data_IF_626464578434
#
_entry.id   IF_626464578434
#
_cell.length_a   1.000
_cell.length_b   1.000
_cell.length_c   1.000
_cell.angle_alpha   90.00
_cell.angle_beta   90.00
_cell.angle_gamma   90.00
#
_symmetry.space_group_name_H-M   'P 1'
#
loop_
_entity.id
_entity.type
_entity.pdbx_description
1 polymer ?
#
# COMPACT_ATOMS: atom_id res chain seq x y z
N UNK A 1 -21.18 -2.82 33.11
CA UNK A 1 -22.49 -2.96 31.93
C UNK A 1 -21.93 -2.50 30.80
N UNK A 2 -21.78 -3.54 29.63
CA UNK A 2 -21.68 -3.45 28.43
C UNK A 2 -22.48 -2.62 27.80
N UNK A 3 -22.37 -1.30 27.10
CA UNK A 3 -23.02 -0.77 25.89
C UNK A 3 -22.95 -1.75 24.67
N UNK A 4 -23.85 -2.71 24.36
CA UNK A 4 -24.04 -3.71 22.99
C UNK A 4 -23.79 -2.14 21.94
N UNK A 5 -22.66 -2.72 21.15
CA UNK A 5 -22.16 -2.20 19.92
C UNK A 5 -23.31 -2.19 19.07
N UNK A 6 -24.11 -1.33 19.13
CA UNK A 6 -25.41 -1.32 17.62
C UNK A 6 -24.95 -1.61 16.48
N UNK A 7 -25.43 -2.64 16.39
CA UNK A 7 -24.63 -3.56 14.64
C UNK A 7 -26.01 -2.04 14.30
N UNK A 8 -25.55 -2.05 13.07
CA UNK A 8 -26.03 -1.03 12.04
C UNK A 8 -26.76 -2.23 10.85
N UNK A 9 -27.91 -3.15 11.24
CA UNK A 9 -28.47 -3.65 10.10
C UNK A 9 -28.83 -2.84 8.66
N UNK A 10 -27.80 -2.79 8.20
CA UNK A 10 -28.45 -2.69 6.43
C UNK A 10 -29.36 -3.26 6.16
N UNK A 11 -30.41 -2.37 5.79
CA UNK A 11 -31.12 -3.23 4.73
C UNK A 11 -30.62 -3.44 3.23
N UNK A 12 -30.99 -4.84 2.90
CA UNK A 12 -30.78 -4.87 1.33
C UNK A 12 -31.08 -3.86 0.78
N UNK A 13 -32.12 -3.30 0.52
CA UNK A 13 -32.35 -2.00 -0.38
C UNK A 13 -31.08 -1.20 -0.10
N UNK A 14 -30.83 -1.28 0.61
CA UNK A 14 -29.27 -0.01 0.77
C UNK A 14 -27.82 -0.50 -0.15
N UNK A 15 -28.15 -1.37 -0.26
CA UNK A 15 -27.23 -2.22 -0.74
C UNK A 15 -26.93 -2.49 -2.21
N UNK A 16 -27.89 -2.56 -2.92
CA UNK A 16 -28.17 -2.23 -4.12
C UNK A 16 -27.88 -0.95 -4.67
N UNK A 17 -26.87 -0.08 -4.88
CA UNK A 17 -26.56 0.55 -6.04
C UNK A 17 -26.79 0.47 -7.14
N UNK A 18 -27.56 0.89 -8.06
CA UNK A 18 -27.58 0.77 -9.35
C UNK A 18 -26.60 0.85 -10.43
N UNK A 19 -25.32 0.96 -9.52
CA UNK A 19 -24.29 1.44 -10.12
C UNK A 19 -22.93 0.87 -8.94
N UNK A 20 -22.42 -0.17 -9.70
CA UNK A 20 -20.97 -0.38 -9.50
C UNK A 20 -19.89 0.94 -9.70
N UNK A 21 -19.00 1.51 -8.80
CA UNK A 21 -18.22 2.85 -9.24
C UNK A 21 -16.97 1.95 -9.49
N UNK A 22 -16.68 1.22 -8.63
CA UNK A 22 -14.92 1.17 -8.38
C UNK A 22 -15.08 -0.84 -8.70
N UNK A 23 -14.07 -1.49 -9.89
CA UNK A 23 -13.77 -2.75 -9.32
C UNK A 23 -12.44 -2.77 -8.89
N UNK A 24 -12.59 -3.66 -7.82
CA UNK A 24 -10.79 -4.13 -7.39
C UNK A 24 -10.62 -5.52 -8.19
N UNK A 25 -9.59 -5.14 -8.71
CA UNK A 25 -9.10 -7.08 -10.23
C UNK A 25 -7.45 -6.91 -9.39
N UNK A 26 -7.74 -8.50 -9.22
CA UNK A 26 -6.75 -9.04 -8.63
C UNK A 26 -5.94 -9.69 -10.39
N UNK A 27 -5.01 -9.05 -10.61
CA UNK A 27 -4.04 -9.87 -11.89
C UNK A 27 -3.52 -10.95 -11.90
N UNK A 28 -2.77 -10.93 -10.30
CA UNK A 28 -2.13 -12.17 -10.61
C UNK A 28 -1.88 -11.64 -8.42
N UNK A 29 -1.26 -13.27 -8.25
CA UNK A 29 -1.15 -13.87 -6.82
C UNK A 29 0.61 -13.89 -6.89
N UNK A 30 1.13 -14.31 -7.76
CA UNK A 30 2.56 -14.28 -7.95
C UNK A 30 3.19 -12.40 -7.67
N UNK A 31 4.77 -13.25 -7.08
CA UNK A 31 5.35 -11.82 -7.05
C UNK A 31 6.84 -12.25 -6.65
N UNK A 32 6.98 -11.13 -7.59
CA UNK A 32 8.77 -11.32 -7.89
C UNK A 32 9.67 -10.55 -6.65
N UNK A 33 9.04 -10.35 -5.60
CA UNK A 33 9.60 -10.32 -4.28
C UNK A 33 9.50 -11.30 -3.21
N UNK A 34 10.02 -11.15 -2.16
CA UNK A 34 9.99 -12.12 -1.10
C UNK A 34 10.16 -11.36 0.18
N UNK A 35 9.09 -10.35 0.30
CA UNK A 35 9.57 -9.29 1.66
C UNK A 35 8.97 -10.28 2.81
N UNK A 36 10.13 -9.66 4.06
CA UNK A 36 10.13 -10.23 5.42
C UNK A 36 9.01 -10.73 6.26
N UNK A 37 7.77 -9.83 5.69
CA UNK A 37 6.68 -10.15 6.15
C UNK A 37 5.11 -10.50 5.75
N UNK A 38 5.30 -10.91 4.23
CA UNK A 38 4.28 -11.39 3.71
C UNK A 38 4.74 -12.81 3.23
N UNK A 39 3.16 -13.24 3.21
CA UNK A 39 2.72 -15.25 3.05
C UNK A 39 3.00 -15.07 1.77
N UNK A 40 3.40 -14.83 0.82
CA UNK A 40 3.99 -14.71 -0.28
C UNK A 40 5.53 -15.80 -0.38
N UNK A 41 5.94 -15.07 0.51
CA UNK A 41 7.28 -15.78 0.72
C UNK A 41 7.48 -16.60 1.69
N UNK A 42 6.14 -17.71 1.93
CA UNK A 42 6.06 -19.08 2.66
C UNK A 42 6.49 -19.76 1.39
N UNK A 43 6.97 -21.02 1.46
CA UNK A 43 7.91 -21.93 0.39
C UNK A 43 6.32 -22.83 0.32
N UNK A 44 5.34 -22.86 0.58
CA UNK A 44 4.12 -23.48 0.58
C UNK A 44 3.42 -23.01 -0.37
N UNK A 45 3.54 -21.38 -0.53
CA UNK A 45 2.87 -20.50 -1.24
C UNK A 45 3.06 -21.17 -2.90
N UNK A 46 1.66 -21.02 -3.37
CA UNK A 46 1.46 -21.49 -4.92
C UNK A 46 0.48 -20.06 -5.07
N UNK A 47 1.24 -19.04 -5.89
CA UNK A 47 0.49 -17.92 -6.67
C UNK A 47 -0.33 -18.74 -7.53
N UNK A 48 -1.44 -17.52 -8.53
CA UNK A 48 -2.07 -18.02 -9.54
C UNK A 48 -1.92 -16.86 -10.50
N UNK A 49 -1.95 -16.72 -12.19
CA UNK A 49 -2.19 -15.24 -12.16
C UNK A 49 -3.67 -16.00 -13.15
N UNK A 50 -4.77 -14.82 -13.29
CA UNK A 50 -5.54 -14.43 -14.19
C UNK A 50 -5.56 -15.21 -15.61
N UNK A 51 -6.08 -15.51 -16.28
CA UNK A 51 -6.38 -15.69 -17.47
C UNK A 51 -6.64 -14.72 -17.96
N UNK A 52 -5.63 -13.52 -18.72
CA UNK A 52 -5.94 -12.54 -19.39
C UNK A 52 -6.57 -12.52 -20.73
N UNK A 53 -6.81 -13.89 -21.64
CA UNK A 53 -7.63 -14.10 -22.81
C UNK A 53 -9.17 -13.63 -22.60
N UNK A 54 -9.05 -13.69 -21.30
CA UNK A 54 -10.46 -12.63 -21.24
C UNK A 54 -10.98 -11.10 -20.46
N UNK A 55 -9.46 -10.42 -20.47
CA UNK A 55 -9.37 -9.38 -19.87
C UNK A 55 -10.45 -8.51 -21.15
N UNK A 56 -10.45 -8.18 -22.50
CA UNK A 56 -11.11 -7.39 -23.39
C UNK A 56 -12.42 -7.01 -22.68
N UNK A 57 -12.73 -8.80 -22.77
CA UNK A 57 -14.24 -9.07 -22.57
C UNK A 57 -15.09 -8.18 -21.30
N UNK A 58 -13.92 -8.39 -20.01
CA UNK A 58 -14.47 -8.10 -18.88
C UNK A 58 -13.75 -6.15 -19.31
N UNK A 59 -13.00 -5.79 -19.24
CA UNK A 59 -13.15 -4.32 -19.97
C UNK A 59 -14.55 -3.96 -20.64
N UNK A 60 -14.87 -4.36 -21.95
CA UNK A 60 -16.13 -4.45 -22.52
C UNK A 60 -17.34 -4.57 -21.12
N UNK A 61 -17.48 -5.27 -20.48
CA UNK A 61 -18.59 -5.50 -20.00
C UNK A 61 -18.11 -4.60 -18.38
N UNK A 62 -17.49 -4.43 -18.18
CA UNK A 62 -17.54 -2.84 -17.17
C UNK A 62 -17.57 -1.58 -17.58
N UNK A 63 -17.19 -1.61 -19.04
CA UNK A 63 -17.76 -0.48 -19.70
C UNK A 63 -19.56 0.38 -19.83
N UNK A 64 -19.78 -1.59 -20.62
CA UNK A 64 -20.93 -1.22 -20.64
C UNK A 64 -22.16 -1.19 -19.35
N UNK A 65 -21.38 -1.38 -18.25
CA UNK A 65 -22.15 -1.59 -16.81
C UNK A 65 -21.81 0.09 -16.37
N UNK A 66 -21.38 1.26 -17.09
CA UNK A 66 -20.40 2.43 -16.72
C UNK A 66 -20.14 2.47 -15.47
N UNK A 67 -19.20 1.23 -14.95
CA UNK A 67 -17.94 1.15 -13.89
C UNK A 67 -16.99 2.16 -14.61
N UNK A 68 -16.70 3.05 -13.41
CA UNK A 68 -15.96 4.30 -13.84
C UNK A 68 -14.54 4.30 -12.90
N UNK A 69 -14.07 2.97 -12.52
CA UNK A 69 -12.98 2.70 -12.16
C UNK A 69 -12.31 1.29 -12.00
N UNK A 70 -11.30 0.94 -11.72
CA UNK A 70 -10.44 -0.33 -12.02
C UNK A 70 -9.31 0.24 -10.95
N UNK A 71 -9.25 -0.50 -9.77
CA UNK A 71 -8.01 -0.59 -9.00
C UNK A 71 -7.03 -2.48 -9.59
N UNK A 72 -6.52 -2.18 -10.14
CA UNK A 72 -5.67 -3.04 -10.47
C UNK A 72 -4.62 -3.16 -8.63
N UNK A 73 -5.18 -4.48 -7.88
CA UNK A 73 -4.36 -4.52 -6.61
C UNK A 73 -4.16 -6.15 -6.74
N UNK A 74 -3.72 -7.01 -5.81
CA UNK A 74 -3.84 -8.16 -4.97
C UNK A 74 -2.45 -8.64 -4.00
N UNK A 75 -2.33 -9.46 -3.82
CA UNK A 75 -1.30 -10.63 -3.32
C UNK A 75 0.00 -10.66 -3.78
N UNK A 76 -0.03 -10.16 -5.19
CA UNK A 76 1.02 -10.28 -6.32
C UNK A 76 1.65 -8.97 -6.78
N UNK A 77 2.41 -9.15 -7.60
CA UNK A 77 2.62 -8.08 -8.17
C UNK A 77 2.40 -7.98 -10.02
N UNK A 78 1.71 -6.95 -10.41
CA UNK A 78 1.14 -7.16 -11.70
C UNK A 78 2.03 -6.91 -12.48
N UNK A 79 3.09 -5.71 -12.36
CA UNK A 79 4.17 -5.02 -13.17
C UNK A 79 5.22 -6.34 -13.92
N UNK A 80 5.04 -7.71 -12.91
CA UNK A 80 6.07 -8.80 -13.21
C UNK A 80 5.54 -9.36 -14.34
N UNK A 81 3.75 -9.43 -15.09
CA UNK A 81 3.20 -9.57 -15.65
C UNK A 81 3.59 -9.93 -17.14
N UNK A 82 3.83 -10.79 -17.96
CA UNK A 82 4.37 -10.43 -19.43
C UNK A 82 2.86 -9.61 -20.28
N UNK A 83 3.13 -8.29 -20.70
CA UNK A 83 2.22 -7.45 -21.29
C UNK A 83 1.16 -6.94 -19.96
N UNK A 84 1.20 -7.02 -19.40
CA UNK A 84 0.23 -6.80 -18.04
C UNK A 84 0.04 -5.01 -19.03
N UNK A 85 1.04 -4.03 -18.86
CA UNK A 85 0.75 -2.62 -19.74
C UNK A 85 -0.28 -2.82 -20.76
N UNK A 86 -0.20 -3.72 -21.67
CA UNK A 86 -1.68 -4.03 -22.54
C UNK A 86 -2.86 -4.36 -21.94
N UNK A 87 -2.16 -4.96 -21.21
CA UNK A 87 -3.95 -5.34 -19.87
C UNK A 87 -4.37 -3.96 -19.09
N UNK A 88 -3.45 -3.47 -18.60
CA UNK A 88 -3.75 -1.89 -18.47
C UNK A 88 -4.91 -1.15 -19.40
N UNK A 89 -3.92 -0.92 -20.78
CA UNK A 89 -4.40 -0.17 -21.76
C UNK A 89 -5.93 -0.75 -21.77
N UNK A 90 -6.46 -1.84 -22.09
CA UNK A 90 -8.09 -2.16 -22.64
C UNK A 90 -8.62 -1.68 -21.63
N UNK A 91 -8.65 -1.60 -20.38
CA UNK A 91 -9.65 -0.38 -19.53
C UNK A 91 -9.47 1.21 -19.85
N UNK A 92 -7.87 1.46 -19.77
CA UNK A 92 -8.03 3.27 -20.29
C UNK A 92 -8.32 3.57 -21.13
N UNK A 93 -8.16 2.65 -23.02
CA UNK A 93 -8.98 3.10 -24.05
C UNK A 93 -10.21 2.58 -24.07
N UNK A 94 -11.32 2.28 -23.13
CA UNK A 94 -12.77 2.09 -22.97
C UNK A 94 -13.15 3.65 -22.18
N UNK A 95 -11.95 4.58 -21.30
CA UNK A 95 -12.61 5.82 -20.83
C UNK A 95 -12.50 5.20 -19.00
N UNK A 96 -12.45 4.10 -19.07
CA UNK A 96 -12.00 3.10 -17.29
C UNK A 96 -10.57 3.82 -16.37
N UNK A 97 -11.18 4.79 -15.29
CA UNK A 97 -9.73 4.96 -14.96
C UNK A 97 -9.49 3.80 -13.82
N UNK A 98 -7.71 3.76 -14.57
CA UNK A 98 -7.15 2.99 -13.80
C UNK A 98 -6.36 3.58 -12.55
N UNK A 99 -6.42 2.28 -11.76
CA UNK A 99 -5.48 2.61 -10.27
C UNK A 99 -4.58 1.19 -10.29
N UNK A 100 -3.22 1.16 -9.87
CA UNK A 100 -2.24 0.38 -9.69
C UNK A 100 -1.82 0.65 -8.18
N UNK A 101 -1.76 -0.91 -7.41
CA UNK A 101 -0.35 -0.93 -6.57
C UNK A 101 0.98 -1.38 -7.17
N UNK A 102 1.97 -1.24 -7.00
CA UNK A 102 3.28 -1.74 -7.15
C UNK A 102 4.04 -1.84 -6.49
N UNK A 103 5.55 -2.80 -6.61
CA UNK A 103 6.27 -2.79 -5.56
C UNK A 103 7.67 -1.53 -6.40
N UNK A 104 7.50 -1.40 -7.81
CA UNK A 104 7.98 -0.41 -8.54
C UNK A 104 9.70 -1.12 -8.49
N UNK A 105 9.66 -2.66 -8.71
CA UNK A 105 11.19 -2.98 -8.62
C UNK A 105 11.87 -2.99 -9.90
N UNK A 106 11.07 -2.92 -10.77
CA UNK A 106 11.48 -3.22 -12.34
C UNK A 106 12.04 -1.94 -12.66
N UNK A 107 12.57 -1.37 -13.59
CA UNK A 107 12.76 -0.54 -14.67
C UNK A 107 11.72 -0.80 -15.90
N UNK A 108 10.86 0.32 -15.48
CA UNK A 108 9.99 0.32 -16.81
C UNK A 108 10.68 0.73 -18.37
N UNK A 109 9.84 0.10 -19.39
CA UNK A 109 10.27 0.33 -21.05
C UNK A 109 9.31 1.62 -21.13
N UNK A 110 9.24 2.56 -22.51
CA UNK A 110 8.78 3.44 -22.98
C UNK A 110 7.11 3.16 -22.53
N UNK A 111 6.76 1.98 -22.82
CA UNK A 111 5.27 1.64 -23.40
C UNK A 111 4.53 1.61 -21.74
N UNK A 112 5.59 1.11 -21.16
CA UNK A 112 4.66 1.05 -18.97
C UNK A 112 4.73 2.02 -18.91
N UNK A 113 5.59 2.89 -19.23
CA UNK A 113 6.22 4.49 -18.47
C UNK A 113 4.68 5.44 -19.04
N UNK A 114 4.56 5.04 -20.32
CA UNK A 114 3.50 5.45 -20.97
C UNK A 114 1.43 5.01 -20.85
N UNK A 115 1.61 4.09 -20.15
CA UNK A 115 0.50 3.19 -19.70
C UNK A 115 0.46 3.33 -17.94
N UNK A 116 1.45 4.04 -17.89
CA UNK A 116 1.37 4.26 -16.20
C UNK A 116 1.36 5.20 -16.13
N UNK A 117 1.79 6.50 -17.05
CA UNK A 117 1.32 7.90 -17.03
C UNK A 117 -0.04 8.54 -17.47
N UNK A 118 -1.28 7.67 -17.88
CA UNK A 118 -2.40 7.67 -17.54
C UNK A 118 -2.98 7.38 -16.83
N UNK A 119 -2.98 6.66 -15.82
CA UNK A 119 -3.89 6.06 -14.40
C UNK A 119 -3.84 6.96 -13.67
N UNK A 120 -4.71 7.10 -12.75
CA UNK A 120 -5.47 7.69 -12.22
C UNK A 120 -4.47 8.04 -10.69
N UNK A 121 -4.22 6.96 -10.34
CA UNK A 121 -3.72 6.73 -8.95
C UNK A 121 -2.36 5.57 -9.23
N UNK A 122 -1.82 5.63 -7.97
CA UNK A 122 -0.64 5.00 -8.46
C UNK A 122 0.03 4.55 -7.19
N UNK A 123 -0.47 4.12 -6.33
CA UNK A 123 0.35 3.47 -5.09
C UNK A 123 1.75 2.32 -5.30
N UNK A 124 2.87 3.02 -4.69
CA UNK A 124 3.97 2.44 -4.53
C UNK A 124 4.20 1.92 -3.16
N UNK A 125 4.46 0.60 -2.96
CA UNK A 125 4.94 0.20 -2.26
C UNK A 125 6.41 0.14 -1.72
N UNK A 126 6.58 0.71 -0.40
CA UNK A 126 7.87 1.66 -0.18
C UNK A 126 7.68 1.85 1.32
N UNK A 127 8.41 0.77 2.39
CA UNK A 127 8.66 0.88 3.62
C UNK A 127 9.51 1.87 4.13
N UNK A 128 10.32 2.01 3.50
CA UNK A 128 11.56 3.08 4.52
C UNK A 128 12.41 3.49 3.35
N UNK A 129 12.88 4.55 3.43
CA UNK A 129 13.97 5.07 2.45
C UNK A 129 15.22 5.10 2.99
N UNK A 130 15.32 4.52 4.01
CA UNK A 130 17.01 3.57 4.50
C UNK A 130 17.66 2.76 3.41
N UNK A 131 18.38 2.72 2.43
CA UNK A 131 18.34 1.48 1.39
C UNK A 131 18.75 0.16 1.52
N UNK A 132 19.28 0.30 2.62
CA UNK A 132 19.66 -0.96 3.30
C UNK A 132 18.86 -1.78 3.90
N UNK A 133 17.84 -1.08 5.03
CA UNK A 133 16.75 -1.54 5.13
C UNK A 133 15.61 -2.12 4.43
N UNK A 134 15.46 -0.92 3.55
CA UNK A 134 14.55 -1.42 2.16
C UNK A 134 15.20 -2.99 1.51
N UNK A 135 16.08 -3.10 1.25
CA UNK A 135 16.71 -4.20 0.70
C UNK A 135 16.27 -5.69 1.60
N UNK A 136 16.72 -5.30 3.17
CA UNK A 136 16.61 -6.06 3.99
C UNK A 136 14.91 -6.55 4.38
N UNK A 137 13.70 -5.98 4.12
CA UNK A 137 12.38 -5.81 4.60
C UNK A 137 11.89 -6.74 3.15
N UNK A 138 12.03 -6.03 1.84
CA UNK A 138 11.40 -6.37 0.98
C UNK A 138 11.62 -7.54 -0.41
N UNK A 139 13.40 -7.46 -0.12
CA UNK A 139 14.53 -7.66 -0.98
C UNK A 139 14.56 -8.06 -2.39
N UNK A 140 15.64 -7.41 -2.80
CA UNK A 140 15.73 -7.09 -4.13
C UNK A 140 15.50 -5.68 -4.56
N UNK A 141 14.73 -5.01 -3.64
CA UNK A 141 14.34 -3.44 -4.03
C UNK A 141 15.13 -2.37 -4.04
N UNK A 142 15.63 -1.68 -5.26
CA UNK A 142 16.40 -0.36 -4.89
C UNK A 142 15.79 0.66 -5.07
N UNK A 143 15.75 1.87 -3.88
CA UNK A 143 14.99 2.75 -3.81
C UNK A 143 15.28 3.85 -5.27
N UNK A 144 16.63 3.64 -5.74
CA UNK A 144 16.60 4.45 -7.37
C UNK A 144 15.66 4.16 -8.25
N UNK A 145 15.85 2.65 -8.23
CA UNK A 145 14.68 2.50 -9.30
C UNK A 145 13.21 2.99 -8.89
N UNK A 146 12.71 2.45 -8.04
CA UNK A 146 11.33 3.22 -7.94
C UNK A 146 11.13 4.93 -7.75
N UNK A 147 12.24 5.81 -7.68
CA UNK A 147 12.21 7.25 -7.61
C UNK A 147 12.59 7.63 -9.19
N UNK A 148 13.64 6.71 -9.98
CA UNK A 148 13.08 7.12 -11.40
C UNK A 148 11.81 6.38 -12.26
N UNK A 149 11.74 5.61 -11.68
CA UNK A 149 10.16 5.06 -12.70
C UNK A 149 9.19 6.40 -12.23
N UNK A 150 9.53 7.02 -10.65
CA UNK A 150 8.11 7.88 -10.85
C UNK A 150 8.33 9.42 -11.52
N UNK A 151 9.69 9.60 -11.81
CA UNK A 151 10.07 10.88 -12.38
C UNK A 151 9.72 10.18 -13.74
N UNK A 152 9.98 9.43 -14.40
CA UNK A 152 9.81 9.07 -15.80
C UNK A 152 8.34 9.16 -15.71
N UNK A 153 7.55 8.51 -15.20
CA UNK A 153 5.94 8.39 -15.25
C UNK A 153 5.50 9.53 -15.35
N UNK A 154 6.03 11.03 -14.28
CA UNK A 154 5.44 11.82 -14.00
C UNK A 154 6.31 13.10 -15.62
N UNK A 155 7.05 12.60 -15.54
CA UNK A 155 7.67 13.49 -16.98
C UNK A 155 6.58 13.33 -18.16
N UNK A 156 6.24 11.74 -18.22
CA UNK A 156 5.82 11.70 -19.57
C UNK A 156 3.86 11.65 -19.14
N UNK A 157 3.48 11.98 -18.27
CA UNK A 157 2.18 12.20 -17.95
C UNK A 157 1.70 13.83 -18.26
N UNK A 158 2.94 14.92 -17.62
CA UNK A 158 3.05 16.16 -17.88
C UNK A 158 2.97 16.65 -19.43
N UNK A 159 3.86 15.99 -19.84
CA UNK A 159 4.70 16.24 -21.45
C UNK A 159 3.28 15.89 -22.69
N UNK A 160 2.89 14.64 -22.49
CA UNK A 160 2.25 13.80 -23.13
C UNK A 160 0.76 14.19 -22.90
N UNK A 161 0.12 13.92 -21.81
CA UNK A 161 -1.37 13.85 -21.47
C UNK A 161 -1.85 15.36 -21.07
N UNK A 162 -1.09 15.80 -20.11
CA UNK A 162 -1.19 17.34 -19.19
C UNK A 162 -2.18 16.82 -18.19
N UNK A 163 -1.54 15.95 -17.48
CA UNK A 163 -2.09 14.98 -16.71
C UNK A 163 -1.13 14.66 -15.76
N UNK A 164 -1.64 14.72 -14.28
CA UNK A 164 -0.63 14.61 -12.91
C UNK A 164 -1.55 12.99 -12.17
N UNK A 165 -0.64 11.75 -12.57
CA UNK A 165 -0.96 10.90 -11.96
C UNK A 165 -0.86 11.16 -10.10
N UNK A 166 -1.89 10.76 -9.75
CA UNK A 166 -1.75 10.60 -7.79
C UNK A 166 -0.43 9.84 -7.51
N UNK A 167 0.85 10.16 -6.66
CA UNK A 167 0.93 9.39 -5.77
C UNK A 167 1.00 8.91 -4.44
N UNK A 168 0.89 7.62 -4.43
CA UNK A 168 0.76 7.35 -3.18
C UNK A 168 1.77 6.64 -2.83
N UNK A 169 2.64 6.78 -1.23
CA UNK A 169 3.50 5.79 -0.92
C UNK A 169 2.62 5.17 0.28
N UNK A 170 2.71 3.30 0.11
CA UNK A 170 2.15 2.48 0.98
C UNK A 170 3.69 1.71 2.12
N UNK A 171 3.52 2.17 3.02
CA UNK A 171 4.26 1.29 3.86
C UNK A 171 3.67 0.46 5.13
N UNK A 172 4.06 -1.44 4.64
CA UNK A 172 3.43 -1.67 6.58
C UNK A 172 4.24 -1.43 7.02
N UNK A 173 3.36 -0.50 8.34
CA UNK A 173 3.82 -0.48 9.20
C UNK A 173 4.60 -1.38 10.55
N UNK A 174 5.97 -1.43 10.73
CA UNK A 174 6.03 -2.62 11.92
C UNK A 174 6.84 -1.74 12.75
N UNK A 175 8.00 -2.71 13.37
CA UNK A 175 8.89 -2.35 14.29
C UNK A 175 10.03 -1.82 14.13
N UNK A 176 10.54 -2.25 12.82
CA UNK A 176 11.73 -2.09 12.02
C UNK A 176 11.86 -0.74 10.97
N UNK A 177 10.21 0.02 10.57
CA UNK A 177 10.36 0.99 9.89
C UNK A 177 9.91 2.02 10.25
N UNK A 178 9.43 2.36 12.04
CA UNK A 178 8.73 3.15 12.61
C UNK A 178 9.54 4.21 12.71
N UNK A 179 10.54 3.77 13.62
CA UNK A 179 11.45 4.98 13.52
C UNK A 179 11.77 6.09 12.36
N UNK A 180 11.38 5.47 11.16
CA UNK A 180 12.43 6.44 9.86
C UNK A 180 11.32 6.88 9.36
N UNK A 181 9.71 6.74 10.05
CA UNK A 181 8.72 7.48 8.85
C UNK A 181 8.89 8.58 8.41
N UNK A 182 9.54 10.03 9.81
CA UNK A 182 9.79 11.09 9.35
C UNK A 182 10.81 11.59 7.49
N UNK A 183 11.63 10.39 7.58
CA UNK A 183 12.33 10.77 7.02
C UNK A 183 12.07 10.04 5.40
N UNK A 184 10.96 8.80 5.56
CA UNK A 184 10.76 8.51 4.44
C UNK A 184 9.11 9.36 3.70
N UNK A 185 8.36 10.04 4.68
CA UNK A 185 7.51 11.49 4.47
C UNK A 185 7.82 12.50 3.57
N UNK A 186 9.74 12.92 4.31
CA UNK A 186 10.00 13.84 3.41
C UNK A 186 10.83 13.42 2.51
N UNK A 187 11.33 12.72 2.24
CA UNK A 187 11.37 11.92 0.56
C UNK A 187 10.79 11.85 -0.43
N UNK A 188 9.39 11.22 0.50
CA UNK A 188 8.06 11.38 -0.42
C UNK A 188 7.76 12.66 -0.98
N UNK A 189 7.73 13.58 0.14
CA UNK A 189 7.07 14.87 -0.53
C UNK A 189 8.10 15.60 -1.34
N UNK A 190 9.47 15.75 -1.32
CA UNK A 190 10.52 15.90 -2.08
C UNK A 190 10.44 14.94 -3.60
N UNK A 191 9.80 14.20 -3.81
CA UNK A 191 9.44 13.14 -4.89
C UNK A 191 7.72 13.04 -5.64
N UNK A 192 7.42 14.66 -4.71
CA UNK A 192 6.01 14.94 -5.31
C UNK A 192 4.42 14.15 -5.02
N UNK A 193 5.43 13.26 -3.86
CA UNK A 193 3.79 12.15 -3.24
C UNK A 193 2.98 13.00 -2.65
N UNK A 194 1.67 12.79 -2.92
CA UNK A 194 0.88 13.82 -1.90
C UNK A 194 0.29 12.74 -0.95
N UNK A 195 -0.41 11.67 -1.20
CA UNK A 195 -0.68 10.60 -0.16
C UNK A 195 0.30 9.52 0.57
N UNK A 196 0.18 9.21 1.80
CA UNK A 196 1.00 8.32 2.63
C UNK A 196 -0.40 7.65 2.83
N UNK A 197 0.34 5.83 2.82
CA UNK A 197 -0.80 5.10 3.96
C UNK A 197 0.26 4.44 4.47
N UNK A 198 -0.01 4.47 6.18
CA UNK A 198 0.57 3.47 6.79
C UNK A 198 -0.62 2.16 7.07
N UNK A 199 -0.20 0.90 6.51
CA UNK A 199 -0.49 -0.67 6.18
C UNK A 199 -0.32 -1.15 7.77
N UNK A 200 -1.52 -2.04 8.20
CA UNK A 200 -1.57 -3.26 9.16
C UNK A 200 -0.50 -4.00 8.87
N UNK A 201 0.22 -4.70 9.98
CA UNK A 201 0.71 -5.50 9.27
C UNK A 201 0.13 -6.63 9.29
N UNK A 202 -0.35 -8.15 8.23
CA UNK A 202 -0.54 -9.28 8.43
C UNK A 202 0.65 -10.17 9.28
N UNK A 203 0.47 -10.71 10.32
CA UNK A 203 1.26 -11.49 10.93
C UNK A 203 1.13 -13.12 10.39
N UNK A 204 2.35 -13.78 9.89
CA UNK A 204 2.33 -15.01 9.47
C UNK A 204 3.36 -15.80 10.31
N UNK A 205 2.82 -16.73 11.35
CA UNK A 205 3.69 -17.11 12.20
C UNK A 205 4.74 -17.93 11.85
N UNK A 206 4.45 -18.64 10.55
CA UNK A 206 4.61 -19.41 9.74
C UNK A 206 6.16 -19.15 9.16
N UNK A 207 6.33 -17.84 9.11
CA UNK A 207 7.34 -16.85 8.20
C UNK A 207 8.42 -17.21 9.17
N UNK A 208 8.64 -16.69 10.80
CA UNK A 208 9.30 -16.39 12.00
C UNK A 208 9.94 -18.17 11.67
N UNK A 209 9.33 -18.76 11.66
CA UNK A 209 9.98 -20.51 11.83
C UNK A 209 10.98 -20.57 10.21
N UNK A 210 10.32 -20.04 9.24
CA UNK A 210 10.95 -20.40 7.75
C UNK A 210 12.07 -19.36 7.74
N UNK A 211 11.80 -18.34 7.59
CA UNK A 211 13.11 -17.69 7.57
C UNK A 211 14.08 -17.15 8.89
N UNK A 212 13.76 -17.33 10.07
CA UNK A 212 14.81 -17.15 10.99
C UNK A 212 15.84 -18.64 10.99
N UNK A 213 15.31 -19.79 10.27
CA UNK A 213 16.63 -20.72 9.64
C UNK A 213 17.50 -19.89 8.80
N UNK A 214 17.23 -18.97 7.98
CA UNK A 214 18.18 -18.31 7.53
C UNK A 214 19.05 -17.21 7.59
N UNK A 215 18.71 -17.01 9.46
CA UNK A 215 19.09 -15.38 10.23
C UNK A 215 18.81 -14.44 9.82
N UNK A 216 17.43 -14.43 9.20
CA UNK A 216 16.68 -12.90 8.66
C UNK A 216 15.60 -13.05 9.54
N UNK A 217 15.61 -11.34 10.45
CA UNK A 217 14.93 -11.13 11.40
C UNK A 217 13.20 -11.00 10.63
N UNK A 218 12.54 -11.84 10.86
CA UNK A 218 10.87 -11.12 10.32
C UNK A 218 10.12 -9.99 11.69
N UNK A 219 9.86 -8.67 10.91
CA UNK A 219 9.40 -7.38 11.28
C UNK A 219 8.05 -8.06 12.28
N UNK A 220 8.05 -7.31 13.32
CA UNK A 220 7.00 -7.51 13.94
C UNK A 220 6.03 -6.46 14.42
N UNK A 221 4.56 -6.79 14.75
CA UNK A 221 3.69 -5.54 14.55
C UNK A 221 3.95 -4.83 15.91
N UNK A 222 4.08 -3.37 15.37
CA UNK A 222 4.71 -2.28 16.74
C UNK A 222 3.65 -2.37 18.23
N UNK A 223 2.51 -3.31 18.30
CA UNK A 223 1.77 -3.56 19.17
C UNK A 223 2.10 -4.96 20.61
N UNK A 224 3.33 -5.32 19.71
CA UNK A 224 4.26 -6.20 20.22
C UNK A 224 5.75 -5.41 21.01
N UNK A 225 5.89 -3.92 20.49
CA UNK A 225 6.88 -3.09 21.57
C UNK A 225 6.99 -3.04 22.73
N UNK A 226 8.06 -2.62 23.48
CA UNK A 226 7.84 -2.11 25.23
C UNK A 226 7.21 -1.30 25.15
N UNK A 227 7.03 -0.92 26.39
CA UNK A 227 6.33 0.59 26.77
C UNK A 227 7.00 1.54 26.47
N UNK A 228 8.44 2.12 26.56
CA UNK A 228 8.68 3.09 25.81
C UNK A 228 9.08 3.25 24.48
N UNK A 229 9.39 2.03 24.11
CA UNK A 229 9.49 1.82 22.28
C UNK A 229 8.08 2.22 21.58
N UNK A 230 7.09 1.68 22.66
CA UNK A 230 5.53 1.98 21.73
C UNK A 230 5.20 3.40 21.96
N UNK A 231 5.76 4.09 23.14
CA UNK A 231 5.20 5.58 22.98
C UNK A 231 6.20 6.39 21.79
N UNK A 232 7.33 6.01 22.34
CA UNK A 232 8.30 6.44 20.96
C UNK A 232 7.82 6.28 19.15
N UNK A 233 6.98 4.80 18.92
CA UNK A 233 6.22 4.95 18.06
C UNK A 233 5.15 5.64 17.77
N UNK A 234 4.68 6.05 18.69
CA UNK A 234 3.26 7.07 18.37
C UNK A 234 3.37 8.30 18.68
N UNK A 235 5.06 8.78 18.50
CA UNK A 235 5.47 10.21 18.56
C UNK A 235 5.70 10.21 17.28
N UNK A 236 6.59 9.10 16.54
CA UNK A 236 7.36 8.91 15.24
C UNK A 236 6.04 8.86 14.32
N UNK A 237 4.65 8.31 14.40
CA UNK A 237 3.75 8.34 13.21
C UNK A 237 3.19 9.13 14.04
N UNK A 238 2.61 10.18 14.53
CA UNK A 238 2.08 11.42 14.43
C UNK A 238 2.90 12.69 14.11
N UNK A 239 4.31 12.52 14.59
CA UNK A 239 4.92 13.62 13.61
C UNK A 239 5.53 13.54 11.90
N UNK A 240 5.28 12.13 11.44
CA UNK A 240 5.45 12.15 10.17
C UNK A 240 3.87 12.09 9.71
N UNK A 241 3.19 12.00 10.24
CA UNK A 241 0.98 12.63 9.92
C UNK A 241 1.41 13.80 10.08
N UNK A 242 2.04 14.88 10.52
CA UNK A 242 1.95 16.15 10.66
C UNK A 242 2.48 16.66 9.56
N UNK A 243 4.15 16.03 9.57
CA UNK A 243 4.60 16.42 8.39
C UNK A 243 4.29 16.04 6.59
N UNK A 244 3.47 15.37 7.00
CA UNK A 244 2.43 14.99 5.56
C UNK A 244 1.54 16.41 5.18
N UNK A 245 1.07 16.47 6.09
CA UNK A 245 -0.02 17.61 5.88
C UNK A 245 0.81 19.33 5.79
N UNK A 246 1.91 19.41 6.74
CA UNK A 246 2.54 20.36 6.22
C UNK A 246 3.14 20.69 5.15
N UNK A 247 3.61 19.61 4.04
CA UNK A 247 3.73 19.38 3.14
C UNK A 247 3.02 19.62 1.78
N UNK A 248 1.68 19.52 2.16
CA UNK A 248 0.19 19.53 1.30
C UNK A 248 0.09 18.51 1.10
N UNK A 249 0.27 17.55 1.72
CA UNK A 249 -0.22 16.08 1.55
C UNK A 249 -1.24 15.57 2.73
N UNK A 250 -1.15 14.34 2.86
CA UNK A 250 -2.18 13.53 3.62
C UNK A 250 -1.51 12.32 4.03
N UNK A 251 -2.15 11.89 5.25
CA UNK A 251 -1.45 10.73 5.73
C UNK A 251 -2.76 9.70 6.76
N UNK A 252 -3.23 8.59 5.55
CA UNK A 252 -4.09 7.56 6.45
C UNK A 252 -3.28 6.46 6.91
N UNK A 253 -4.01 6.10 8.03
CA UNK A 253 -3.45 5.35 8.80
C UNK A 253 -4.20 4.23 9.34
N UNK A 254 -4.26 2.84 8.96
CA UNK A 254 -4.98 2.05 9.18
C UNK A 254 -5.79 1.74 10.25
N UNK A 255 -6.93 1.78 10.45
CA UNK A 255 -7.45 1.21 11.91
C UNK A 255 -6.96 0.82 12.99
N UNK A 256 -6.51 -0.99 11.77
CA UNK A 256 -6.15 -2.04 12.83
C UNK A 256 -4.57 -1.40 13.04
N UNK A 257 -3.78 -0.95 13.31
CA UNK A 257 -2.60 0.25 14.09
C UNK A 257 -3.18 0.69 15.31
N UNK A 258 -3.97 1.54 15.46
CA UNK A 258 -4.27 2.36 16.27
C UNK A 258 -4.65 1.54 17.48
N UNK A 259 -5.99 0.57 16.93
CA UNK A 259 -6.83 -0.50 17.46
C UNK A 259 -5.29 -1.46 17.94
N UNK A 260 -4.77 -1.86 17.69
CA UNK A 260 -3.63 -2.56 18.44
C UNK A 260 -2.77 -2.12 19.25
N UNK A 261 -2.08 -0.42 18.96
CA UNK A 261 -1.57 -0.31 20.04
C UNK A 261 -2.03 0.60 20.89
N UNK A 262 -3.75 1.13 20.66
CA UNK A 262 -4.33 1.38 22.12
C UNK A 262 -4.89 -0.03 23.38
N UNK A 263 -4.75 -1.17 22.55
CA UNK A 263 -4.93 -2.92 23.03
C UNK A 263 -3.66 -2.68 24.26
N UNK A 264 -2.55 -2.72 23.04
CA UNK A 264 -1.04 -3.08 23.61
C UNK A 264 -0.76 -1.79 25.10
N UNK A 265 -1.41 -0.18 24.86
CA UNK A 265 -1.11 0.72 26.07
C UNK A 265 -1.90 0.29 27.15
N UNK A 266 -3.19 0.04 26.84
CA UNK A 266 -3.94 -0.61 28.50
C UNK A 266 -3.46 -1.86 29.14
N UNK A 267 -2.36 -2.71 28.51
CA UNK A 267 -2.01 -3.97 28.72
C UNK A 267 -0.50 -3.66 29.64
N UNK A 268 0.11 -2.43 29.19
CA UNK A 268 1.01 -1.95 29.72
C UNK A 268 0.85 -1.14 30.91
N UNK A 269 -0.13 -0.74 31.00
CA UNK A 269 -1.07 0.35 32.09
C UNK A 269 -0.97 1.96 32.04
N UNK A 270 -1.23 1.98 31.12
CA UNK A 270 -0.90 3.51 30.16
C UNK A 270 -2.55 3.16 29.58
N UNK A 271 -3.10 4.15 31.06
CA UNK A 271 -4.53 4.32 30.39
C UNK A 271 -4.82 5.59 29.61
N UNK A 272 -4.52 5.69 28.16
CA UNK A 272 -4.79 6.85 27.39
C UNK A 272 -5.18 5.84 26.19
N UNK A 273 -5.94 6.65 25.84
CA UNK A 273 -6.19 6.32 23.87
C UNK A 273 -5.77 6.89 23.05
N UNK A 274 -5.12 6.69 22.20
CA UNK A 274 -4.24 7.69 21.18
C UNK A 274 -5.37 7.27 19.99
N UNK A 275 -5.36 8.56 19.73
CA UNK A 275 -5.86 8.95 18.15
C UNK A 275 -4.82 9.92 17.43
N UNK A 276 -4.24 9.24 16.06
CA UNK A 276 -3.28 9.80 15.57
C UNK A 276 -3.81 11.01 14.74
N UNK A 277 -5.08 11.19 14.32
CA UNK A 277 -5.89 12.73 13.98
C UNK A 277 -5.49 13.57 15.40
N UNK A 278 -5.22 13.55 16.54
CA UNK A 278 -5.33 14.26 17.65
C UNK A 278 -3.88 13.81 18.16
N UNK A 279 -2.98 15.15 18.10
CA UNK A 279 -1.44 15.48 18.98
C UNK A 279 -1.74 14.88 20.32
N UNK A 280 -2.74 15.47 21.02
CA UNK A 280 -2.67 15.40 22.66
C UNK A 280 -3.32 14.27 22.92
N UNK A 281 -3.75 13.30 22.37
CA UNK A 281 -4.11 12.04 23.15
C UNK A 281 -2.84 11.19 23.10
N UNK A 282 -1.14 11.36 22.09
CA UNK A 282 -0.59 11.04 22.61
C UNK A 282 0.31 10.80 24.08
N UNK A 283 0.53 9.63 24.28
CA UNK A 283 1.30 9.05 25.86
C UNK A 283 2.22 9.37 26.34
#
# INVERSE_FOLDING_TARGET
MQNPVKSVAYEPEDLLTDRIETVIFTATTNCNLRCTYCGVSLPTYKGKDFDFSKIAGIAEQMANASVRAVQINGHGETTMLPGWANYCRQFLDRGIKVAITSNFSFLYSAEEVDVLSRMEWITVSIDTVDRELLKRVRRKVDLRTIIYNMQAIRLRAVSVYDHYPVFNWQCTLTDQVVDGLRDWVQMGILNGVEHFTLGNLIEHTELAEVLGKDGVTVPRHIAFLGKDELVAACHSIADARRLAYEGGGDMTIQPGIAEGVNARLAQLGINRMVDFSNPSTLP
#
